data_IF_118440299060
#
_entry.id   IF_118440299060
#
_cell.length_a   1.000
_cell.length_b   1.000
_cell.length_c   1.000
_cell.angle_alpha   90.00
_cell.angle_beta   90.00
_cell.angle_gamma   90.00
#
_symmetry.space_group_name_H-M   'P 1'
#
loop_
_entity.id
_entity.type
_entity.pdbx_description
1 polymer ?
#
# COMPACT_ATOMS: atom_id res chain seq x y z
N UNK A 1 9.28 4.25 53.86
CA UNK A 1 8.22 4.14 53.01
C UNK A 1 8.44 5.03 51.68
N UNK A 2 9.53 5.49 51.61
CA UNK A 2 9.70 6.36 50.31
C UNK A 2 10.38 5.75 49.14
N UNK A 3 10.75 4.51 49.74
CA UNK A 3 12.14 4.01 48.70
C UNK A 3 11.41 2.87 47.64
N UNK A 4 10.25 2.37 48.14
CA UNK A 4 9.31 1.24 47.63
C UNK A 4 8.34 1.95 46.42
N UNK A 5 8.16 3.11 46.53
CA UNK A 5 7.16 4.30 45.48
C UNK A 5 8.07 3.83 44.02
N UNK A 6 9.35 4.16 44.12
CA UNK A 6 10.26 4.36 43.30
C UNK A 6 10.31 3.58 42.49
N UNK A 7 10.01 2.18 43.16
CA UNK A 7 10.74 0.92 42.13
C UNK A 7 9.16 0.11 40.99
N UNK A 8 8.05 1.14 42.12
CA UNK A 8 6.75 0.87 41.16
C UNK A 8 6.46 1.28 39.99
N UNK A 9 7.34 2.72 39.93
CA UNK A 9 7.27 3.47 38.69
C UNK A 9 7.89 3.18 37.46
N UNK A 10 9.24 2.51 38.22
CA UNK A 10 10.40 1.90 37.11
C UNK A 10 9.66 0.67 36.18
N UNK A 11 8.78 -0.62 37.23
CA UNK A 11 8.13 -1.52 36.63
C UNK A 11 6.69 -1.48 35.41
N UNK A 12 6.22 -0.13 35.95
CA UNK A 12 5.10 0.47 34.75
C UNK A 12 5.53 1.12 33.64
N UNK A 13 7.11 1.46 33.27
CA UNK A 13 7.82 1.65 32.20
C UNK A 13 8.22 0.67 31.46
N UNK A 14 8.33 -0.84 32.12
CA UNK A 14 8.79 -1.93 31.75
C UNK A 14 7.63 -2.55 31.77
N UNK A 15 6.22 -1.89 31.47
CA UNK A 15 5.38 -2.61 30.52
C UNK A 15 5.75 -3.01 28.62
N UNK A 16 6.23 -4.10 28.68
CA UNK A 16 6.59 -4.55 27.44
C UNK A 16 5.73 -3.96 26.23
N UNK A 17 6.70 -3.31 25.03
CA UNK A 17 6.44 -3.41 24.05
C UNK A 17 6.25 -5.13 23.92
N UNK A 18 4.91 -5.66 23.76
CA UNK A 18 4.80 -6.99 23.53
C UNK A 18 5.47 -7.01 22.31
N UNK A 19 6.20 -8.27 22.13
CA UNK A 19 6.57 -7.59 20.41
C UNK A 19 5.83 -8.80 19.68
N UNK A 20 4.83 -8.10 18.73
CA UNK A 20 3.84 -8.80 17.90
C UNK A 20 4.34 -9.83 16.72
N UNK A 21 3.04 -10.72 17.48
CA UNK A 21 3.14 -12.10 16.62
C UNK A 21 2.91 -12.20 15.58
N UNK A 22 2.22 -10.83 15.30
CA UNK A 22 2.28 -10.99 13.08
C UNK A 22 3.64 -11.36 12.53
N UNK A 23 3.05 -12.30 11.36
CA UNK A 23 4.10 -12.71 10.81
C UNK A 23 3.67 -12.27 9.13
N UNK A 24 4.33 -11.43 8.45
CA UNK A 24 3.81 -11.30 7.44
C UNK A 24 3.88 -12.78 6.19
N UNK A 25 4.59 -13.35 6.32
CA UNK A 25 4.31 -15.02 5.40
C UNK A 25 3.05 -15.60 5.55
N UNK A 26 3.20 -15.48 6.60
CA UNK A 26 1.34 -16.57 7.07
C UNK A 26 0.33 -15.47 7.58
N UNK A 27 0.21 -14.12 7.83
CA UNK A 27 -0.83 -13.72 7.35
C UNK A 27 -1.10 -12.73 6.66
N UNK A 28 -0.38 -12.23 5.58
CA UNK A 28 -0.67 -11.30 4.91
C UNK A 28 -2.00 -10.97 4.35
N UNK A 29 -2.94 -12.65 3.82
CA UNK A 29 -4.13 -12.39 3.65
C UNK A 29 -4.88 -12.11 4.31
N UNK A 30 -4.81 -12.29 5.45
CA UNK A 30 -5.93 -11.51 6.67
C UNK A 30 -4.82 -10.44 7.31
N UNK A 31 -4.43 -9.72 6.66
CA UNK A 31 -3.29 -8.47 7.71
C UNK A 31 -4.42 -7.91 8.83
N UNK A 32 -5.18 -7.07 7.91
CA UNK A 32 -6.03 -5.99 8.43
C UNK A 32 -6.58 -6.74 10.14
N UNK A 33 -6.92 -7.81 10.12
CA UNK A 33 -7.59 -8.75 11.07
C UNK A 33 -6.42 -9.23 11.52
N UNK A 34 -5.12 -9.64 11.29
CA UNK A 34 -4.31 -10.50 12.56
C UNK A 34 -3.08 -8.99 12.78
N UNK A 35 -2.98 -7.91 12.16
CA UNK A 35 -2.50 -6.97 12.76
C UNK A 35 -2.48 -6.88 14.11
N UNK A 36 -1.43 -6.47 15.14
CA UNK A 36 -1.66 -6.15 16.46
C UNK A 36 -1.40 -4.60 16.79
N UNK A 37 -1.75 -3.92 17.64
CA UNK A 37 -1.44 -2.69 17.64
C UNK A 37 -0.12 -1.98 17.76
N UNK A 38 0.01 -1.28 17.04
CA UNK A 38 1.39 -0.38 16.76
C UNK A 38 1.85 -0.88 15.60
N UNK A 39 1.40 -2.14 14.65
CA UNK A 39 1.53 -2.95 13.52
C UNK A 39 1.92 -1.88 12.33
N UNK A 40 2.55 -2.03 11.32
CA UNK A 40 2.66 -0.89 10.66
C UNK A 40 3.51 -1.87 9.23
N UNK A 41 2.64 -2.22 8.26
CA UNK A 41 2.49 -2.87 6.73
C UNK A 41 3.04 -1.55 5.83
N UNK A 42 3.67 -1.52 5.09
CA UNK A 42 3.85 -0.97 3.67
C UNK A 42 4.33 -1.40 2.92
N UNK A 43 2.99 -1.12 1.47
CA UNK A 43 2.77 -1.64 0.49
C UNK A 43 2.81 -0.63 -0.47
N UNK A 44 4.55 -1.04 -1.32
CA UNK A 44 4.52 -0.12 -2.48
C UNK A 44 3.95 -0.93 -4.08
N UNK A 45 3.62 -0.18 -4.79
CA UNK A 45 2.62 -0.69 -5.95
C UNK A 45 3.38 0.16 -7.11
N UNK A 46 4.07 -0.27 -7.75
CA UNK A 46 5.10 0.45 -8.80
C UNK A 46 4.13 0.62 -10.71
N UNK A 47 3.61 1.17 -10.67
CA UNK A 47 2.99 1.61 -11.92
C UNK A 47 3.65 1.87 -12.74
N UNK A 48 4.96 1.70 -13.02
CA UNK A 48 5.85 2.25 -14.50
C UNK A 48 6.10 1.47 -15.45
N UNK A 49 5.72 1.98 -16.55
CA UNK A 49 5.91 1.13 -18.07
C UNK A 49 6.95 2.17 -19.32
N UNK A 50 7.87 1.51 -19.99
CA UNK A 50 8.32 1.56 -20.81
C UNK A 50 9.19 3.38 -19.86
N UNK A 51 8.69 4.50 -20.58
CA UNK A 51 9.34 6.01 -20.43
C UNK A 51 8.24 6.11 -18.93
N UNK A 52 7.66 6.10 -19.01
CA UNK A 52 6.68 6.28 -17.61
C UNK A 52 6.79 5.84 -16.61
N UNK A 53 7.46 6.48 -15.55
CA UNK A 53 7.72 5.95 -13.80
C UNK A 53 6.57 6.96 -13.25
N UNK A 54 6.11 5.40 -12.50
CA UNK A 54 5.13 6.16 -11.11
C UNK A 54 5.13 5.29 -10.48
N UNK A 55 4.74 5.48 -8.67
CA UNK A 55 3.98 4.35 -7.68
C UNK A 55 3.91 5.28 -7.10
N UNK A 56 2.92 4.03 -6.09
CA UNK A 56 2.50 4.27 -4.90
C UNK A 56 2.88 3.96 -3.61
N UNK A 57 2.69 4.48 -2.47
CA UNK A 57 2.90 3.64 -1.26
C UNK A 57 1.80 3.87 -0.08
N UNK A 58 1.39 2.52 0.19
CA UNK A 58 0.14 2.29 1.09
C UNK A 58 0.82 2.18 2.34
N UNK A 59 0.40 2.82 3.32
CA UNK A 59 0.81 2.61 4.85
C UNK A 59 -0.08 2.02 5.60
N UNK A 60 -0.33 1.10 5.95
CA UNK A 60 -1.77 0.37 7.02
C UNK A 60 -1.03 0.41 8.62
N UNK A 61 -1.66 1.03 9.36
CA UNK A 61 -1.00 1.05 10.72
C UNK A 61 -2.42 0.54 11.31
N UNK A 62 -1.69 -0.08 12.71
CA UNK A 62 -3.19 -0.82 13.82
C UNK A 62 -3.30 0.11 14.75
N UNK A 63 -3.82 0.54 15.14
CA UNK A 63 -4.04 0.86 16.39
C UNK A 63 -5.65 0.66 17.25
N UNK A 64 -5.23 0.17 18.14
CA UNK A 64 -5.86 -0.50 19.11
C UNK A 64 -7.00 -1.44 17.93
N UNK A 65 -8.32 -1.69 17.82
CA UNK A 65 -8.79 -2.60 16.76
C UNK A 65 -9.17 -1.89 15.63
N UNK A 66 -8.40 -0.46 15.18
CA UNK A 66 -9.13 0.05 13.86
C UNK A 66 -7.38 -0.04 13.14
N UNK A 67 -7.37 -0.37 11.64
CA UNK A 67 -6.54 -0.38 10.80
C UNK A 67 -6.94 1.46 10.17
N UNK A 68 -5.89 1.98 10.02
CA UNK A 68 -5.99 3.05 9.33
C UNK A 68 -4.69 2.83 7.94
N UNK A 69 -5.17 3.44 7.22
CA UNK A 69 -4.46 3.29 5.20
C UNK A 69 -4.12 4.99 5.03
N UNK A 70 -3.05 5.61 5.16
CA UNK A 70 -2.08 6.54 4.48
C UNK A 70 -2.01 6.61 2.96
N UNK A 71 -1.86 7.18 2.03
CA UNK A 71 -1.76 6.77 1.17
C UNK A 71 -0.65 7.87 0.22
N UNK A 72 0.62 7.82 -0.39
CA UNK A 72 1.32 8.76 -0.79
C UNK A 72 1.73 7.95 -2.27
N UNK A 73 1.49 8.86 -3.85
CA UNK A 73 1.40 8.87 -5.09
C UNK A 73 1.99 9.42 -5.89
N UNK A 74 2.80 8.71 -6.89
CA UNK A 74 4.07 10.21 -7.30
C UNK A 74 4.48 9.15 -8.77
N UNK A 75 4.19 10.36 -9.59
CA UNK A 75 4.92 10.13 -10.91
C UNK A 75 6.01 10.94 -11.27
N UNK A 76 7.29 10.36 -11.18
CA UNK A 76 8.27 11.03 -11.78
C UNK A 76 9.06 11.15 -13.10
N UNK A 77 8.03 10.71 -14.35
CA UNK A 77 8.39 11.11 -15.50
C UNK A 77 7.58 11.97 -16.24
N UNK A 78 8.10 12.82 -17.06
CA UNK A 78 7.70 13.67 -18.15
C UNK A 78 7.72 15.00 -16.84
N UNK A 79 6.31 15.30 -15.97
CA UNK A 79 5.99 16.32 -15.06
C UNK A 79 5.64 15.73 -13.53
N UNK A 80 6.98 16.03 -12.95
CA UNK A 80 7.01 15.73 -11.20
C UNK A 80 5.55 16.05 -10.81
N UNK A 81 5.05 15.07 -10.11
CA UNK A 81 3.21 14.83 -9.70
C UNK A 81 3.46 13.84 -8.13
N UNK A 82 3.53 14.90 -6.99
CA UNK A 82 2.74 13.72 -5.97
C UNK A 82 2.09 14.24 -5.52
N UNK A 83 1.49 13.17 -4.33
CA UNK A 83 -0.20 13.58 -3.51
C UNK A 83 0.30 12.79 -2.48
N UNK A 84 -0.36 13.48 -1.26
CA UNK A 84 -0.58 12.24 0.04
C UNK A 84 -2.16 12.24 0.24
N UNK A 85 -3.07 11.16 -0.33
CA UNK A 85 -4.39 11.12 0.47
C UNK A 85 -4.73 11.36 1.75
N UNK A 86 -6.04 11.69 1.88
CA UNK A 86 -6.40 12.08 3.35
C UNK A 86 -6.32 10.67 3.70
N UNK A 87 -6.12 10.17 5.57
CA UNK A 87 -5.94 9.24 5.82
C UNK A 87 -7.17 8.64 6.29
N UNK A 88 -7.41 7.42 6.23
CA UNK A 88 -8.75 6.80 6.10
C UNK A 88 -8.84 5.77 7.09
N UNK A 89 -10.05 5.20 7.52
CA UNK A 89 -10.33 3.48 8.56
C UNK A 89 -10.29 2.77 7.24
N UNK A 90 -9.16 1.81 6.93
CA UNK A 90 -9.65 0.96 6.05
C UNK A 90 -10.24 -0.31 6.71
N UNK A 91 -10.93 -0.94 5.95
CA UNK A 91 -12.25 -1.91 6.22
C UNK A 91 -11.59 -3.13 5.26
N UNK A 92 -11.30 -4.04 5.36
CA UNK A 92 -11.48 -5.68 4.98
C UNK A 92 -12.67 -5.77 4.61
N UNK A 93 -12.86 -5.84 3.16
CA UNK A 93 -14.78 -6.29 3.08
C UNK A 93 -14.27 -7.44 2.84
N UNK A 94 -15.48 -8.09 3.44
CA UNK A 94 -15.64 -9.74 3.12
C UNK A 94 -15.28 -10.07 1.71
N UNK A 95 -15.09 -11.85 1.72
CA UNK A 95 -14.18 -12.37 1.31
C UNK A 95 -14.27 -12.22 -0.47
N UNK A 96 -15.69 -11.25 -0.90
CA UNK A 96 -15.70 -11.49 -2.45
C UNK A 96 -15.79 -10.28 -3.19
N UNK A 97 -15.26 -9.10 -1.88
CA UNK A 97 -15.22 -7.91 -2.46
C UNK A 97 -13.50 -7.25 -2.65
N UNK A 98 -13.11 -6.00 -3.70
CA UNK A 98 -12.05 -5.31 -3.52
C UNK A 98 -11.75 -5.08 -2.69
N UNK A 99 -10.31 -5.94 -1.93
CA UNK A 99 -9.59 -5.80 -1.01
C UNK A 99 -7.93 -5.54 -1.18
N UNK A 100 -7.43 -4.80 -0.25
CA UNK A 100 -5.48 -5.73 -0.44
C UNK A 100 -5.52 -6.88 -0.31
N UNK A 101 -5.73 -7.80 1.09
CA UNK A 101 -5.83 -9.36 0.76
C UNK A 101 -6.31 -10.08 -0.32
N UNK A 102 -7.31 -9.73 -1.01
CA UNK A 102 -7.76 -10.61 -2.01
C UNK A 102 -6.90 -10.17 -3.48
N UNK A 103 -6.65 -8.70 -3.15
CA UNK A 103 -5.34 -8.43 -4.62
C UNK A 103 -4.25 -9.87 -3.92
N UNK A 104 -3.72 -9.43 -3.15
CA UNK A 104 -2.41 -10.27 -2.35
C UNK A 104 -2.67 -11.79 -3.25
N UNK A 105 -3.68 -11.99 -2.92
CA UNK A 105 -4.39 -13.60 -3.28
C UNK A 105 -4.29 -13.74 -4.50
N UNK A 106 -4.19 -13.05 -5.22
CA UNK A 106 -4.44 -12.73 -6.85
C UNK A 106 -3.28 -12.72 -6.94
N UNK A 107 -2.22 -11.76 -6.59
CA UNK A 107 -0.94 -11.92 -6.93
C UNK A 107 -0.16 -12.90 -6.45
N UNK A 108 -0.50 -13.76 -5.34
CA UNK A 108 0.36 -14.99 -5.11
C UNK A 108 -0.36 -16.30 -6.04
N UNK A 109 -1.47 -16.40 -6.73
CA UNK A 109 -1.50 -16.90 -8.09
C UNK A 109 -0.99 -16.70 -8.84
N UNK A 110 -0.96 -16.14 -9.35
CA UNK A 110 -0.45 -15.45 -10.93
C UNK A 110 1.06 -14.70 -10.51
N UNK A 111 1.64 -14.87 -9.39
CA UNK A 111 2.78 -14.73 -9.23
C UNK A 111 4.31 -15.23 -10.52
N UNK A 112 4.54 -14.42 -11.17
CA UNK A 112 6.32 -14.85 -11.54
C UNK A 112 7.25 -15.07 -11.00
N UNK A 113 8.42 -15.78 -11.49
CA UNK A 113 9.58 -15.88 -10.64
C UNK A 113 10.44 -14.55 -11.08
N UNK A 114 11.20 -13.63 -10.15
CA UNK A 114 11.51 -12.48 -10.36
C UNK A 114 12.94 -13.15 -11.36
N UNK A 115 13.27 -12.15 -12.17
CA UNK A 115 13.67 -12.58 -13.50
C UNK A 115 15.16 -11.26 -13.66
N UNK A 116 16.38 -11.30 -13.73
CA UNK A 116 17.25 -9.90 -13.97
C UNK A 116 16.22 -8.31 -14.76
N UNK A 117 15.54 -8.91 -15.51
CA UNK A 117 14.49 -8.06 -16.35
C UNK A 117 13.59 -6.88 -15.90
N UNK A 118 12.97 -7.51 -14.30
CA UNK A 118 11.64 -7.28 -14.48
C UNK A 118 11.67 -6.94 -12.57
N UNK A 119 11.17 -5.31 -12.45
CA UNK A 119 10.99 -4.90 -11.41
C UNK A 119 9.81 -5.70 -10.38
N UNK A 120 9.82 -5.49 -9.28
CA UNK A 120 8.55 -6.17 -8.43
C UNK A 120 7.84 -4.98 -8.26
N UNK A 121 6.23 -5.40 -8.60
CA UNK A 121 5.27 -4.83 -9.02
C UNK A 121 4.43 -4.38 -8.25
N UNK A 122 4.13 -5.11 -6.87
CA UNK A 122 3.79 -4.88 -5.63
C UNK A 122 5.38 -5.53 -4.73
N UNK A 123 5.68 -4.50 -3.57
CA UNK A 123 6.94 -4.92 -2.48
C UNK A 123 6.17 -4.40 -0.95
N UNK A 124 5.91 -5.48 -0.85
CA UNK A 124 5.35 -5.36 1.07
C UNK A 124 6.57 -5.04 1.91
N UNK A 125 6.66 -4.56 2.84
CA UNK A 125 7.31 -4.44 4.12
C UNK A 125 6.99 -4.64 5.43
N UNK A 126 7.47 -5.19 6.70
CA UNK A 126 6.74 -5.45 7.67
C UNK A 126 8.08 -5.30 8.74
N UNK A 127 7.67 -4.65 9.98
CA UNK A 127 8.98 -4.20 10.90
C UNK A 127 10.16 -3.57 10.00
N UNK A 128 9.98 -2.63 10.12
CA UNK A 128 11.14 -1.50 8.95
C UNK A 128 11.73 -2.23 8.19
N UNK A 129 11.33 -2.74 7.21
CA UNK A 129 12.03 -4.42 6.36
C UNK A 129 12.48 -5.02 6.86
N UNK A 130 12.04 -5.65 8.32
CA UNK A 130 12.52 -6.73 8.48
C UNK A 130 12.36 -8.10 7.72
N UNK A 131 10.91 -7.99 7.40
CA UNK A 131 10.23 -9.27 6.52
C UNK A 131 10.10 -8.51 5.60
N UNK A 132 9.83 -8.88 4.19
CA UNK A 132 9.56 -8.56 3.06
C UNK A 132 8.62 -9.31 2.11
N UNK A 133 7.91 -8.85 1.09
CA UNK A 133 6.80 -10.00 0.35
C UNK A 133 7.08 -9.14 -1.38
N UNK A 134 7.49 -9.92 -2.30
CA UNK A 134 7.14 -9.18 -3.46
C UNK A 134 6.69 -9.84 -4.56
N UNK A 135 5.97 -9.25 -5.59
CA UNK A 135 5.27 -9.95 -6.83
C UNK A 135 5.71 -9.72 -7.83
N UNK A 136 5.69 -9.95 -8.95
CA UNK A 136 6.32 -9.92 -9.68
C UNK A 136 5.49 -10.30 -11.02
N UNK A 137 5.90 -9.47 -12.80
CA UNK A 137 5.54 -9.91 -13.67
C UNK A 137 6.22 -10.10 -14.51
N UNK A 138 5.75 -11.26 -15.49
CA UNK A 138 6.04 -11.47 -17.05
C UNK A 138 5.29 -10.47 -18.05
N UNK A 139 6.73 -9.77 -18.09
CA UNK A 139 6.68 -8.91 -19.55
C UNK A 139 5.10 -8.19 -19.54
N UNK A 140 5.24 -6.86 -19.97
CA UNK A 140 4.06 -5.73 -20.16
C UNK A 140 2.57 -6.46 -19.66
N UNK A 141 2.04 -7.00 -20.80
CA UNK A 141 0.67 -7.48 -20.54
C UNK A 141 0.27 -8.02 -19.46
N UNK A 142 0.96 -9.02 -18.26
CA UNK A 142 1.00 -9.54 -17.63
C UNK A 142 0.87 -8.61 -16.19
N UNK A 143 1.48 -7.43 -16.40
CA UNK A 143 1.85 -5.84 -15.46
C UNK A 143 0.92 -5.04 -15.90
N UNK A 144 0.61 -4.84 -17.05
CA UNK A 144 -0.56 -3.97 -17.06
C UNK A 144 -2.29 -4.81 -16.28
N UNK A 145 -2.70 -6.05 -16.84
CA UNK A 145 -3.52 -6.86 -16.05
C UNK A 145 -3.28 -6.74 -14.73
N UNK A 146 -2.58 -6.84 -13.89
CA UNK A 146 -2.17 -6.95 -12.83
C UNK A 146 -2.48 -5.42 -11.86
N UNK A 147 -2.07 -4.51 -12.60
CA UNK A 147 -2.28 -2.95 -12.28
C UNK A 147 -3.88 -2.74 -12.74
N UNK A 148 -4.34 -3.13 -13.87
CA UNK A 148 -5.73 -3.04 -14.04
C UNK A 148 -6.76 -3.25 -12.84
N UNK A 149 -6.47 -4.53 -12.45
CA UNK A 149 -7.30 -5.12 -11.64
C UNK A 149 -6.98 -4.38 -9.47
N UNK A 150 -5.59 -3.99 -9.70
CA UNK A 150 -5.23 -3.00 -8.69
C UNK A 150 -6.55 -1.76 -8.59
N UNK A 151 -6.18 -0.99 -10.34
CA UNK A 151 -7.28 -0.07 -10.72
C UNK A 151 -8.52 0.11 -9.84
N UNK A 152 -9.01 -0.94 -10.33
CA UNK A 152 -10.39 -1.57 -9.55
C UNK A 152 -10.34 -1.36 -7.75
N UNK A 153 -9.21 -1.60 -6.95
CA UNK A 153 -9.40 -1.61 -5.75
C UNK A 153 -9.20 -0.20 -5.34
N UNK A 154 -8.06 0.57 -5.77
CA UNK A 154 -7.66 1.79 -5.24
C UNK A 154 -9.10 2.60 -6.09
N UNK A 155 -9.84 2.67 -7.11
CA UNK A 155 -11.16 3.31 -7.34
C UNK A 155 -12.07 3.21 -6.45
N UNK A 156 -12.44 1.74 -5.49
CA UNK A 156 -13.03 1.48 -4.08
C UNK A 156 -12.93 2.53 -3.27
N UNK A 157 -11.70 2.31 -3.02
CA UNK A 157 -10.97 3.22 -1.65
C UNK A 157 -10.92 4.37 -2.17
N UNK A 158 -10.77 5.14 -3.39
CA UNK A 158 -10.28 6.54 -3.50
C UNK A 158 -11.45 6.95 -4.93
N UNK A 159 -12.68 6.59 -4.77
CA UNK A 159 -13.33 7.02 -5.46
C UNK A 159 -13.44 8.36 -6.57
N UNK A 160 -12.96 9.54 -6.21
CA UNK A 160 -12.70 10.50 -6.29
C UNK A 160 -11.87 11.29 -6.73
N UNK A 161 -10.37 10.17 -6.15
CA UNK A 161 -9.56 10.85 -6.87
C UNK A 161 -8.69 10.64 -8.32
N UNK A 162 -7.98 11.59 -8.61
CA UNK A 162 -7.99 12.07 -10.22
C UNK A 162 -6.39 12.19 -10.07
N UNK A 163 -4.89 11.72 -9.48
CA UNK A 163 -4.07 12.07 -9.78
C UNK A 163 -3.67 11.15 -11.00
N UNK A 164 -3.58 9.84 -11.44
CA UNK A 164 -3.64 9.09 -12.72
C UNK A 164 -4.37 9.63 -13.95
N UNK A 165 -5.24 10.26 -13.75
CA UNK A 165 -6.25 10.97 -14.67
C UNK A 165 -5.38 11.30 -15.78
N UNK A 166 -5.52 11.12 -17.40
CA UNK A 166 -4.81 12.08 -18.18
C UNK A 166 -5.29 13.49 -18.05
N UNK A 167 -4.04 14.36 -17.84
CA UNK A 167 -4.86 16.11 -18.23
C UNK A 167 -5.97 16.30 -19.32
N UNK A 168 -6.90 17.18 -19.20
CA UNK A 168 -7.67 17.74 -20.30
C UNK A 168 -6.91 17.83 -21.27
N UNK A 169 -7.12 17.36 -22.24
CA UNK A 169 -6.67 18.03 -23.47
C UNK A 169 -6.69 20.13 -23.52
N UNK A 170 -5.93 20.52 -23.89
CA UNK A 170 -6.09 22.08 -24.42
C UNK A 170 -7.26 22.40 -24.50
N UNK A 171 -7.86 23.47 -24.35
CA UNK A 171 -9.37 24.28 -24.77
C UNK A 171 -8.71 24.48 -27.03
N UNK A 172 -9.72 23.92 -27.78
CA UNK A 172 -9.37 24.39 -28.93
C UNK A 172 -9.01 25.71 -29.18
N UNK A 173 -8.23 26.24 -30.17
CA UNK A 173 -8.00 27.65 -30.50
C UNK A 173 -8.95 28.53 -30.65
N UNK A 174 -8.88 29.85 -30.43
CA UNK A 174 -10.28 30.53 -31.52
C UNK A 174 -10.30 30.54 -32.34
N UNK A 175 -11.70 30.13 -33.11
CA UNK A 175 -12.09 30.54 -34.39
C UNK A 175 -11.11 31.92 -34.72
N UNK A 176 -9.97 31.56 -35.41
CA UNK A 176 -9.86 33.21 -36.29
C UNK A 176 -11.37 33.44 -36.74
N UNK A 177 -12.13 34.70 -35.98
CA UNK A 177 -12.56 35.60 -37.26
C UNK A 177 -12.59 35.78 -38.93
N UNK A 178 -12.29 35.47 -39.45
CA UNK A 178 -12.77 35.37 -40.77
C UNK A 178 -13.54 37.17 -41.69
#
# INVERSE_FOLDING_TARGET
MKKCISFFIFLLLLSCQQESDFDLEKDLYQFSDKMENGDTIEVSVNHSACLFLSHELYTFIKQKDTVFLQTYSEISSFEKREETLPKIVYQASNKNQLSFENYFKYLSKENKPKTETNSAIVSIHYKNKAQAKSFYSDGLRDNLEKLDRFGLLRKKIYPNDTFFNSPKPPPPPPKFAK
#
